data_IF_515745132157
#
_entry.id   IF_515745132157
#
_cell.length_a   1.000
_cell.length_b   1.000
_cell.length_c   1.000
_cell.angle_alpha   90.00
_cell.angle_beta   90.00
_cell.angle_gamma   90.00
#
_symmetry.space_group_name_H-M   'P 1'
#
loop_
_entity.id
_entity.type
_entity.pdbx_description
1 polymer ?
#
# COMPACT_ATOMS: atom_id res chain seq x y z
N UNK A 1 10.06 -2.87 -8.79
CA UNK A 1 11.54 -2.56 -8.86
C UNK A 1 11.79 -2.22 -10.20
N UNK A 2 12.36 -3.04 -10.87
CA UNK A 2 12.97 -2.60 -12.63
C UNK A 2 12.56 -1.85 -13.18
N UNK A 3 11.39 -1.57 -13.33
CA UNK A 3 10.86 -0.53 -14.02
C UNK A 3 11.07 0.75 -13.57
N UNK A 4 10.80 1.10 -12.16
CA UNK A 4 10.76 2.29 -11.78
C UNK A 4 12.42 2.87 -11.65
N UNK A 5 13.98 1.88 -11.68
CA UNK A 5 15.03 2.51 -11.08
C UNK A 5 15.20 2.31 -12.97
N UNK A 6 14.80 2.00 -13.68
CA UNK A 6 14.66 2.34 -14.97
C UNK A 6 14.33 3.72 -15.46
N UNK A 7 13.26 4.26 -14.96
CA UNK A 7 12.95 5.74 -15.21
C UNK A 7 13.92 6.84 -14.12
N UNK A 8 14.27 5.96 -13.00
CA UNK A 8 14.99 7.16 -11.87
C UNK A 8 15.92 7.23 -11.95
N UNK A 9 16.34 5.94 -12.82
CA UNK A 9 18.14 6.45 -12.52
C UNK A 9 18.69 7.18 -13.03
N UNK A 10 18.65 7.70 -15.12
CA UNK A 10 18.76 8.91 -15.44
C UNK A 10 18.60 10.37 -15.19
N UNK A 11 17.23 10.09 -14.48
CA UNK A 11 16.45 11.35 -14.06
C UNK A 11 17.30 11.81 -12.58
N UNK A 12 17.22 10.89 -11.54
CA UNK A 12 17.78 11.53 -10.25
C UNK A 12 19.11 10.41 -9.65
N UNK A 13 19.22 9.34 -9.51
CA UNK A 13 20.26 8.41 -8.92
C UNK A 13 21.30 9.02 -9.48
N UNK A 14 22.02 8.69 -11.18
CA UNK A 14 22.82 9.07 -11.53
C UNK A 14 23.37 10.30 -11.04
N UNK A 15 22.43 11.43 -11.38
CA UNK A 15 23.00 12.56 -10.48
C UNK A 15 23.77 12.71 -8.96
N UNK A 16 22.80 12.15 -8.09
CA UNK A 16 22.76 11.85 -7.21
C UNK A 16 24.13 10.82 -6.59
N UNK A 17 24.13 10.02 -7.02
CA UNK A 17 25.14 8.83 -6.57
C UNK A 17 26.90 9.86 -7.57
N UNK A 18 26.32 10.44 -8.44
CA UNK A 18 28.08 11.42 -8.80
C UNK A 18 28.50 12.45 -7.97
N UNK A 19 27.59 12.92 -7.22
CA UNK A 19 27.66 13.50 -6.42
C UNK A 19 28.11 13.25 -4.91
N UNK A 20 27.41 12.00 -4.67
CA UNK A 20 27.79 11.70 -2.98
C UNK A 20 28.95 10.67 -3.04
N UNK A 21 29.25 9.47 -4.36
CA UNK A 21 30.11 9.38 -4.35
C UNK A 21 30.66 9.18 -5.84
N UNK A 22 31.53 10.37 -5.82
CA UNK A 22 31.86 10.73 -6.87
C UNK A 22 33.25 9.71 -7.70
N UNK A 23 33.39 9.39 -9.00
CA UNK A 23 34.24 8.71 -9.59
C UNK A 23 35.81 9.26 -9.07
N UNK A 24 36.42 8.52 -8.70
CA UNK A 24 38.04 9.23 -8.41
C UNK A 24 37.99 9.69 -9.98
N UNK A 25 38.67 11.12 -10.12
CA UNK A 25 39.46 11.73 -10.93
C UNK A 25 40.47 10.45 -11.47
N UNK A 26 40.49 10.54 -12.69
CA UNK A 26 41.65 9.81 -13.31
C UNK A 26 42.42 10.97 -13.58
N UNK A 27 43.69 10.80 -12.92
CA UNK A 27 44.85 11.74 -12.85
C UNK A 27 45.15 11.56 -14.80
N UNK A 28 45.09 12.43 -14.90
CA UNK A 28 45.11 12.39 -16.62
C UNK A 28 46.76 11.90 -17.44
N UNK A 29 46.93 11.11 -16.88
CA UNK A 29 48.23 10.61 -17.84
C UNK A 29 48.09 10.34 -19.60
N UNK A 30 47.84 11.82 -20.20
CA UNK A 30 48.54 12.04 -21.45
C UNK A 30 49.67 11.51 -21.36
N UNK A 31 49.20 10.21 -22.22
CA UNK A 31 50.48 9.28 -23.27
C UNK A 31 50.02 8.80 -24.35
N UNK A 32 50.27 9.78 -25.76
CA UNK A 32 49.93 9.55 -26.51
C UNK A 32 50.20 8.39 -27.07
N UNK A 33 48.77 7.57 -27.65
CA UNK A 33 49.51 7.12 -29.34
C UNK A 33 48.06 6.86 -29.99
N UNK A 34 47.85 7.37 -30.79
CA UNK A 34 46.44 7.26 -31.62
C UNK A 34 46.08 5.76 -32.16
N UNK A 35 44.79 4.89 -31.78
CA UNK A 35 44.67 3.97 -32.88
C UNK A 35 43.46 3.36 -32.95
N UNK A 36 42.92 3.50 -34.26
CA UNK A 36 41.53 3.75 -35.21
C UNK A 36 40.33 3.25 -34.45
N UNK A 37 39.10 3.61 -34.01
CA UNK A 37 37.81 3.33 -34.13
C UNK A 37 37.71 2.43 -34.81
N UNK A 38 37.17 1.39 -34.83
CA UNK A 38 36.27 0.17 -35.72
C UNK A 38 34.64 0.71 -35.30
N UNK A 39 34.14 0.29 -36.24
CA UNK A 39 32.66 1.39 -36.24
C UNK A 39 31.13 0.04 -35.63
N UNK A 40 32.14 -0.94 -34.26
CA UNK A 40 30.94 -1.71 -33.61
C UNK A 40 30.81 -1.20 -32.44
N UNK A 41 31.03 -0.22 -31.62
CA UNK A 41 30.60 0.20 -30.37
C UNK A 41 29.27 0.82 -29.91
N UNK A 42 28.68 1.06 -30.88
CA UNK A 42 27.20 2.26 -31.09
C UNK A 42 26.13 0.99 -29.96
N UNK A 43 26.64 0.16 -29.73
CA UNK A 43 25.49 -0.84 -29.06
C UNK A 43 25.83 -1.33 -27.62
N UNK A 44 27.00 -0.67 -26.96
CA UNK A 44 27.11 -0.99 -25.75
C UNK A 44 27.21 0.37 -24.94
N UNK A 45 27.08 1.24 -25.69
CA UNK A 45 27.52 2.76 -24.96
C UNK A 45 26.18 3.29 -24.50
N UNK A 46 25.39 2.78 -24.65
CA UNK A 46 23.94 3.40 -23.47
C UNK A 46 24.07 3.13 -21.77
N UNK A 47 24.84 2.29 -21.69
CA UNK A 47 24.99 1.75 -20.09
C UNK A 47 26.34 2.98 -19.49
N UNK A 48 27.42 3.43 -20.30
CA UNK A 48 28.11 4.29 -19.63
C UNK A 48 27.39 5.44 -19.69
N UNK A 49 26.90 6.70 -20.15
CA UNK A 49 27.08 7.84 -20.17
C UNK A 49 26.31 8.00 -18.62
N UNK A 50 25.00 7.56 -18.20
CA UNK A 50 25.08 7.99 -17.15
C UNK A 50 25.86 7.57 -15.95
N UNK A 51 26.47 6.67 -15.71
CA UNK A 51 27.33 6.68 -14.36
C UNK A 51 28.71 6.98 -14.35
N UNK A 52 29.23 8.18 -15.64
CA UNK A 52 30.26 8.98 -15.88
C UNK A 52 30.78 9.57 -15.05
N UNK A 53 29.80 9.64 -14.00
CA UNK A 53 30.44 10.56 -12.27
C UNK A 53 30.28 9.52 -11.26
N UNK A 54 30.14 8.29 -11.22
CA UNK A 54 30.01 8.12 -9.62
C UNK A 54 30.99 6.92 -9.70
N UNK A 55 31.66 6.73 -8.40
CA UNK A 55 32.15 5.42 -8.40
C UNK A 55 31.30 4.18 -7.98
N UNK A 56 30.18 4.30 -7.43
CA UNK A 56 29.53 3.37 -7.71
C UNK A 56 28.56 2.78 -8.61
N UNK A 57 28.79 1.59 -10.07
CA UNK A 57 28.15 1.85 -11.16
C UNK A 57 26.66 1.42 -11.04
N UNK A 58 25.10 1.23 -11.75
CA UNK A 58 24.05 0.85 -11.68
C UNK A 58 23.64 -0.40 -11.25
N UNK A 59 24.50 -1.56 -11.88
CA UNK A 59 24.49 -2.59 -11.09
C UNK A 59 25.38 -3.22 -9.42
N UNK A 60 26.09 -2.16 -9.16
CA UNK A 60 26.60 -2.43 -7.35
C UNK A 60 25.49 -2.40 -6.65
N UNK A 61 25.50 -3.47 -6.00
CA UNK A 61 24.45 -4.09 -4.45
C UNK A 61 24.35 -2.86 -3.79
N UNK A 62 25.19 -2.10 -3.33
CA UNK A 62 24.84 -1.45 -2.24
C UNK A 62 24.20 0.00 -2.64
N UNK A 63 24.58 0.41 -3.91
CA UNK A 63 23.43 1.52 -4.94
C UNK A 63 22.34 0.70 -5.45
N UNK A 64 22.02 -0.34 -5.64
CA UNK A 64 21.08 -0.84 -5.54
C UNK A 64 19.71 -1.14 -4.47
N UNK A 65 20.70 -1.79 -3.35
CA UNK A 65 19.65 -1.83 -2.11
C UNK A 65 19.19 -0.58 -1.75
N UNK A 66 20.05 0.66 -1.43
CA UNK A 66 19.69 2.33 -1.35
C UNK A 66 18.83 2.69 -1.95
N UNK A 67 19.27 2.80 -3.57
CA UNK A 67 17.98 3.02 -4.07
C UNK A 67 16.55 2.71 -4.17
N UNK A 68 16.20 1.12 -4.13
CA UNK A 68 15.61 0.38 -4.10
C UNK A 68 14.75 0.73 -2.67
N UNK A 69 14.73 0.83 -1.58
CA UNK A 69 14.80 1.25 -0.28
C UNK A 69 14.23 2.77 -0.44
N UNK A 70 14.87 3.46 -1.24
CA UNK A 70 14.49 5.08 -1.07
C UNK A 70 13.33 5.02 -1.94
N UNK A 71 12.96 4.54 -2.84
CA UNK A 71 12.27 4.56 -4.32
C UNK A 71 10.68 3.47 -3.36
N UNK A 72 10.92 2.88 -3.24
CA UNK A 72 10.22 1.27 -2.54
C UNK A 72 9.49 2.83 -0.73
N UNK A 73 9.94 3.25 -0.22
CA UNK A 73 9.80 3.95 0.94
C UNK A 73 9.09 5.65 0.49
N UNK A 74 9.33 5.83 -0.15
CA UNK A 74 8.68 7.23 -1.33
C UNK A 74 7.26 7.16 -1.97
N UNK A 75 7.30 5.39 -2.29
CA UNK A 75 6.26 5.65 -3.20
C UNK A 75 5.09 4.78 -2.08
N UNK A 76 5.41 3.76 -1.65
CA UNK A 76 4.31 3.24 -0.50
C UNK A 76 3.61 4.33 0.25
N UNK A 77 5.03 5.27 1.38
CA UNK A 77 4.29 6.82 1.94
C UNK A 77 3.37 7.19 1.39
N UNK A 78 4.06 8.05 -0.35
CA UNK A 78 3.00 8.72 -0.99
C UNK A 78 1.46 8.15 -1.42
N UNK A 79 1.75 6.75 -2.12
CA UNK A 79 0.50 6.28 -2.23
C UNK A 79 -0.14 6.39 -0.84
N UNK A 80 0.21 5.86 0.08
CA UNK A 80 -0.65 6.26 1.39
C UNK A 80 -0.96 7.34 1.80
N UNK A 81 -0.31 8.23 1.53
CA UNK A 81 -0.45 9.69 2.06
C UNK A 81 -1.66 10.21 1.10
N UNK A 82 -1.21 9.65 -0.31
CA UNK A 82 -2.78 10.81 -1.45
C UNK A 82 -3.53 10.07 -1.12
N UNK A 83 -4.15 8.45 -1.35
CA UNK A 83 -4.96 7.76 -1.09
C UNK A 83 -5.67 7.38 0.17
N UNK A 84 -5.34 7.50 1.39
CA UNK A 84 -5.93 7.69 2.39
C UNK A 84 -6.20 9.03 2.73
N UNK A 85 -5.51 10.29 2.20
CA UNK A 85 -6.19 11.70 2.26
C UNK A 85 -7.80 11.26 1.56
N UNK A 86 -7.64 11.22 -0.01
CA UNK A 86 -8.71 10.89 -0.50
C UNK A 86 -9.47 10.48 -0.11
N UNK A 87 -9.58 8.92 -0.02
CA UNK A 87 -10.46 8.07 0.89
C UNK A 87 -11.16 8.69 2.16
N UNK A 88 -10.12 9.03 3.24
CA UNK A 88 -10.52 9.67 4.11
C UNK A 88 -11.87 11.08 3.75
N UNK A 89 -10.99 12.23 3.48
CA UNK A 89 -12.10 12.92 2.99
C UNK A 89 -12.93 13.15 2.07
N UNK A 90 -13.17 11.73 0.85
CA UNK A 90 -13.71 11.95 -0.27
C UNK A 90 -14.91 10.80 0.46
N UNK A 91 -14.95 10.22 1.14
CA UNK A 91 -15.73 8.62 0.89
C UNK A 91 -15.62 8.10 2.55
N UNK A 92 -14.87 8.04 3.25
CA UNK A 92 -15.47 8.06 4.70
C UNK A 92 -15.87 8.97 5.32
N UNK A 93 -16.84 8.26 6.01
CA UNK A 93 -17.85 9.30 6.82
C UNK A 93 -17.36 8.96 8.29
N UNK A 94 -16.91 10.47 8.60
CA UNK A 94 -16.78 11.34 9.70
C UNK A 94 -17.75 11.03 10.88
N UNK A 95 -19.15 10.49 10.11
CA UNK A 95 -19.77 10.27 11.88
C UNK A 95 -19.23 9.06 12.74
N UNK A 96 -18.80 8.38 12.16
CA UNK A 96 -18.04 7.13 12.81
C UNK A 96 -16.81 7.26 13.43
N UNK A 97 -16.51 8.57 13.80
CA UNK A 97 -14.97 9.01 14.63
C UNK A 97 -16.22 9.20 15.75
N UNK A 98 -17.33 8.96 16.37
CA UNK A 98 -18.14 9.19 17.30
C UNK A 98 -18.93 8.05 18.03
N UNK A 99 -18.15 6.91 16.81
CA UNK A 99 -18.67 5.38 17.41
C UNK A 99 -18.35 5.23 18.86
N UNK A 100 -18.47 4.23 19.94
CA UNK A 100 -17.93 4.02 21.58
C UNK A 100 -16.78 3.29 20.96
N UNK A 101 -16.48 2.51 20.50
CA UNK A 101 -15.09 2.17 20.18
C UNK A 101 -13.91 2.61 19.15
N UNK A 102 -14.15 4.03 18.94
CA UNK A 102 -13.35 4.32 18.33
C UNK A 102 -12.60 5.37 19.66
N UNK A 103 -11.35 4.82 19.40
CA UNK A 103 -10.17 5.86 20.04
C UNK A 103 -10.02 6.98 20.39
N UNK A 104 -9.17 7.59 21.33
CA UNK A 104 -8.74 8.76 21.66
C UNK A 104 -8.04 9.21 20.45
N UNK A 105 -7.96 10.22 19.62
CA UNK A 105 -6.68 10.33 18.50
C UNK A 105 -6.64 9.60 17.67
N UNK A 106 -7.53 8.61 17.47
CA UNK A 106 -7.03 7.25 16.65
C UNK A 106 -6.56 7.56 15.37
N UNK A 107 -6.99 8.44 14.68
CA UNK A 107 -6.30 8.85 13.33
C UNK A 107 -5.08 9.18 13.78
N UNK A 108 -4.35 9.78 14.52
CA UNK A 108 -3.40 10.27 14.65
C UNK A 108 -1.92 8.83 14.97
N UNK A 109 -2.64 7.70 15.85
CA UNK A 109 -2.26 6.54 16.11
C UNK A 109 -2.37 5.68 14.77
N UNK A 110 -3.26 6.04 14.24
CA UNK A 110 -3.21 4.91 12.50
C UNK A 110 -1.89 5.39 12.37
N UNK A 111 -1.82 6.66 11.82
CA UNK A 111 -0.85 7.38 10.96
C UNK A 111 0.41 6.70 11.58
N UNK A 112 0.87 7.38 12.44
CA UNK A 112 1.97 6.75 13.14
C UNK A 112 2.65 5.24 13.22
N UNK A 113 1.44 4.76 13.79
CA UNK A 113 1.34 3.45 13.62
C UNK A 113 1.56 2.46 12.09
N UNK A 114 1.34 3.15 11.14
CA UNK A 114 1.20 2.97 9.75
C UNK A 114 2.90 3.44 9.11
N UNK A 115 3.16 4.71 9.54
CA UNK A 115 4.22 5.27 9.19
C UNK A 115 5.64 4.45 10.19
N UNK A 116 5.52 4.05 11.40
CA UNK A 116 6.27 3.64 11.92
C UNK A 116 6.80 1.82 11.29
N UNK A 117 5.36 1.31 10.68
CA UNK A 117 5.50 -0.17 10.30
C UNK A 117 6.60 0.15 9.06
N UNK A 118 6.16 1.19 8.22
CA UNK A 118 6.54 0.95 6.38
C UNK A 118 7.93 0.55 6.86
N UNK A 119 8.71 1.85 7.19
CA UNK A 119 10.21 1.02 6.77
C UNK A 119 10.95 -0.28 6.86
N UNK A 120 10.35 -1.16 8.23
CA UNK A 120 10.07 -2.26 8.66
C UNK A 120 9.82 -3.48 7.47
N UNK A 121 9.01 -3.55 6.68
CA UNK A 121 8.23 -3.79 5.87
C UNK A 121 9.27 -4.02 5.07
N UNK A 122 9.45 -2.63 4.36
CA UNK A 122 9.86 -2.68 3.12
C UNK A 122 11.47 -3.26 3.31
N UNK A 123 12.55 -3.32 4.53
CA UNK A 123 13.61 -3.79 4.69
C UNK A 123 13.62 -4.99 4.50
N UNK A 124 12.30 -5.47 5.05
CA UNK A 124 11.71 -7.00 4.59
C UNK A 124 11.73 -7.68 3.37
N UNK A 125 11.17 -6.29 2.83
CA UNK A 125 10.82 -6.80 1.02
C UNK A 125 11.59 -7.00 -0.01
N UNK A 126 13.02 -5.72 0.85
CA UNK A 126 13.95 -5.71 0.22
C UNK A 126 14.98 -6.94 -0.92
N UNK A 127 15.09 -8.38 -0.38
CA UNK A 127 15.28 -9.14 -0.62
C UNK A 127 14.60 -9.61 -2.26
N UNK A 128 13.10 -9.32 -2.36
CA UNK A 128 12.34 -9.88 -3.01
C UNK A 128 12.34 -8.81 -4.54
N UNK A 129 12.42 -7.52 -4.08
CA UNK A 129 13.15 -6.62 -4.99
C UNK A 129 14.41 -6.69 -5.64
N UNK A 130 15.55 -6.96 -4.58
CA UNK A 130 16.42 -7.05 -5.34
C UNK A 130 16.69 -7.99 -6.51
N UNK A 131 16.01 -9.29 -5.62
CA UNK A 131 16.13 -10.56 -7.11
C UNK A 131 15.66 -9.98 -7.88
N UNK A 132 14.08 -9.39 -8.22
CA UNK A 132 13.61 -8.73 -9.07
C UNK A 132 14.68 -8.18 -9.97
N UNK A 133 15.20 -7.09 -9.54
CA UNK A 133 16.32 -5.98 -10.46
C UNK A 133 17.37 -6.97 -10.75
N UNK A 134 17.63 -7.84 -9.96
CA UNK A 134 18.36 -9.19 -10.59
C UNK A 134 18.58 -9.83 -11.38
N UNK A 135 17.31 -10.12 -12.34
CA UNK A 135 16.76 -10.66 -13.14
C UNK A 135 16.42 -12.39 -12.72
N UNK A 136 16.42 -12.36 -11.65
CA UNK A 136 15.79 -13.54 -10.66
C UNK A 136 14.46 -14.05 -11.00
N UNK A 137 13.24 -13.17 -11.37
CA UNK A 137 12.01 -13.39 -11.41
C UNK A 137 11.94 -13.34 -13.16
N UNK A 138 10.37 -13.79 -13.18
CA UNK A 138 10.36 -14.37 -14.89
C UNK A 138 9.61 -12.92 -15.20
N UNK A 139 9.88 -11.74 -15.08
CA UNK A 139 9.84 -10.80 -15.37
C UNK A 139 9.84 -10.35 -17.09
N UNK A 140 8.55 -9.94 -17.75
CA UNK A 140 9.36 -9.82 -19.11
C UNK A 140 8.60 -8.67 -19.66
N UNK A 141 9.75 -7.96 -20.59
CA UNK A 141 9.31 -6.66 -20.41
C UNK A 141 8.31 -6.30 -22.23
N UNK A 142 8.36 -6.90 -22.94
CA UNK A 142 7.90 -7.27 -24.04
C UNK A 142 6.30 -7.58 -24.44
N UNK A 143 5.18 -7.00 -24.91
CA UNK A 143 3.56 -8.46 -24.54
C UNK A 143 4.23 -9.10 -25.31
N UNK A 144 4.74 -8.72 -27.09
CA UNK A 144 5.12 -9.61 -28.00
C UNK A 144 5.64 -11.13 -27.48
N UNK A 145 6.41 -11.44 -26.53
CA UNK A 145 7.25 -12.43 -25.97
C UNK A 145 5.77 -13.61 -25.47
N UNK A 146 4.66 -13.24 -24.76
CA UNK A 146 4.13 -13.87 -24.53
C UNK A 146 2.39 -14.09 -25.39
N UNK A 147 2.25 -12.74 -25.70
CA UNK A 147 1.07 -12.14 -26.68
C UNK A 147 -0.01 -11.57 -25.58
N UNK A 148 -1.06 -10.58 -26.12
CA UNK A 148 -1.99 -10.31 -24.98
C UNK A 148 -2.96 -10.77 -24.69
N UNK A 149 -3.16 -12.46 -25.10
CA UNK A 149 -4.28 -13.10 -24.42
C UNK A 149 -3.49 -13.82 -23.04
N UNK A 150 -1.97 -14.14 -23.04
CA UNK A 150 -1.18 -14.29 -21.79
C UNK A 150 -1.21 -13.11 -21.10
N UNK A 151 -1.36 -11.96 -20.89
CA UNK A 151 -1.17 -10.93 -20.71
C UNK A 151 -2.59 -11.04 -19.43
N UNK A 152 -3.55 -10.97 -20.20
CA UNK A 152 -5.21 -11.22 -19.55
C UNK A 152 -4.72 -12.77 -18.74
N UNK A 153 -4.52 -13.59 -18.87
CA UNK A 153 -4.58 -14.95 -18.62
C UNK A 153 -3.90 -14.55 -16.99
N UNK A 154 -2.46 -14.15 -17.36
CA UNK A 154 -1.72 -13.90 -16.10
C UNK A 154 -2.01 -12.70 -15.06
N UNK A 155 -3.05 -12.48 -15.51
CA UNK A 155 -3.52 -10.85 -14.55
C UNK A 155 -4.23 -11.98 -13.80
N UNK A 156 -5.76 -13.12 -14.80
CA UNK A 156 -6.61 -13.45 -13.52
C UNK A 156 -5.99 -14.18 -12.47
N UNK A 157 -5.05 -15.04 -13.19
CA UNK A 157 -3.68 -16.06 -12.37
C UNK A 157 -3.45 -15.54 -10.97
N UNK A 158 -2.95 -14.07 -11.01
CA UNK A 158 -2.16 -12.84 -10.26
C UNK A 158 -3.53 -12.81 -9.17
N UNK A 159 -4.17 -12.37 -9.99
CA UNK A 159 -5.73 -12.12 -8.68
C UNK A 159 -5.90 -13.45 -7.81
N UNK A 160 -6.12 -14.40 -8.28
CA UNK A 160 -6.59 -15.42 -7.99
C UNK A 160 -5.65 -16.22 -7.01
N UNK A 161 -4.15 -15.64 -7.59
CA UNK A 161 -2.90 -16.56 -6.59
C UNK A 161 -3.19 -15.49 -4.89
N UNK A 162 -3.36 -14.27 -5.07
CA UNK A 162 -2.80 -13.14 -4.58
C UNK A 162 -3.88 -13.65 -3.59
N UNK A 163 -5.59 -13.86 -3.61
CA UNK A 163 -6.53 -13.81 -3.19
C UNK A 163 -6.57 -14.71 -2.48
N UNK A 164 -6.17 -16.21 -2.36
CA UNK A 164 -6.35 -17.54 -1.84
C UNK A 164 -5.12 -17.49 -1.12
N UNK A 165 -4.09 -17.21 -1.35
CA UNK A 165 -3.16 -17.00 -0.83
C UNK A 165 -2.85 -16.17 0.62
N UNK A 166 -3.31 -14.88 0.68
CA UNK A 166 -3.82 -13.84 1.52
C UNK A 166 -5.09 -14.04 2.68
N UNK A 167 -5.91 -14.97 1.72
CA UNK A 167 -6.92 -15.54 2.73
C UNK A 167 -6.08 -16.32 4.20
N UNK A 168 -5.32 -17.13 3.48
CA UNK A 168 -4.99 -18.19 4.28
C UNK A 168 -3.63 -17.86 5.30
N UNK A 169 -3.30 -16.94 4.91
CA UNK A 169 -2.04 -15.80 5.33
C UNK A 169 -2.97 -15.25 6.55
N UNK A 170 -3.92 -14.37 6.15
CA UNK A 170 -5.07 -13.98 7.23
C UNK A 170 -5.65 -14.49 8.37
N UNK A 171 -5.90 -15.46 7.93
CA UNK A 171 -7.04 -16.51 8.79
C UNK A 171 -5.85 -17.28 9.95
N UNK A 172 -4.71 -17.54 9.28
CA UNK A 172 -3.26 -17.91 10.41
C UNK A 172 -3.26 -17.21 11.00
N UNK A 173 -3.45 -15.41 10.88
CA UNK A 173 -2.69 -14.62 11.56
C UNK A 173 -3.79 -14.09 12.80
N UNK A 174 -4.87 -14.33 12.06
CA UNK A 174 -6.21 -14.53 13.27
C UNK A 174 -5.88 -16.30 14.22
N UNK A 175 -5.19 -16.84 14.04
CA UNK A 175 -4.90 -18.13 15.09
C UNK A 175 -4.12 -18.10 16.36
N UNK A 176 -4.69 -17.45 17.13
CA UNK A 176 -5.05 -17.80 19.24
C UNK A 176 -3.38 -17.30 19.21
N UNK A 177 -2.71 -18.49 18.73
CA UNK A 177 -0.99 -18.40 18.82
C UNK A 177 -0.30 -17.20 18.30
N UNK A 178 -1.06 -16.73 17.16
CA UNK A 178 -0.48 -15.82 16.33
C UNK A 178 -0.95 -14.67 16.45
N UNK A 179 -2.30 -14.27 16.46
CA UNK A 179 -2.96 -12.92 16.36
C UNK A 179 -2.61 -11.94 17.36
N UNK A 180 -2.44 -12.66 18.94
CA UNK A 180 -2.07 -11.78 20.39
C UNK A 180 -0.79 -10.94 19.75
N UNK A 181 0.39 -11.45 19.12
CA UNK A 181 1.82 -11.01 18.68
C UNK A 181 1.74 -9.71 17.31
N UNK A 182 1.10 -10.57 16.70
CA UNK A 182 1.28 -10.00 15.21
C UNK A 182 -0.27 -8.86 14.42
N UNK A 183 -1.41 -9.20 14.69
CA UNK A 183 -2.12 -8.99 13.87
C UNK A 183 -3.07 -8.32 14.74
N UNK A 184 -3.14 -8.63 16.05
CA UNK A 184 -3.96 -8.03 17.36
C UNK A 184 -3.61 -6.57 17.14
N UNK A 185 -2.28 -5.88 17.16
CA UNK A 185 -2.31 -4.57 16.63
C UNK A 185 -2.79 -3.75 15.80
N UNK A 186 -3.51 -4.40 14.56
CA UNK A 186 -4.03 -4.06 13.36
C UNK A 186 -5.26 -4.29 14.19
N UNK A 187 -6.13 -4.58 14.85
CA UNK A 187 -7.82 -5.35 14.74
C UNK A 187 -7.49 -4.41 16.08
N UNK A 188 -6.79 -4.01 16.71
CA UNK A 188 -7.15 -2.39 18.18
C UNK A 188 -8.17 -1.38 17.29
N UNK A 189 -8.10 -1.22 16.13
CA UNK A 189 -9.25 -0.37 15.22
C UNK A 189 -10.26 -1.03 14.85
N UNK A 190 -11.10 -0.67 15.96
CA UNK A 190 -12.40 -2.05 15.76
C UNK A 190 -13.45 -1.09 14.35
N UNK A 191 -13.49 0.10 13.95
CA UNK A 191 -13.90 1.21 13.37
C UNK A 191 -12.93 1.80 12.75
N UNK A 192 -12.02 1.29 11.79
CA UNK A 192 -10.95 1.86 11.35
C UNK A 192 -11.42 2.84 10.24
N UNK A 193 -10.15 3.66 10.23
CA UNK A 193 -9.87 4.73 9.07
C UNK A 193 -8.99 4.13 7.94
N UNK A 194 -9.47 5.08 6.83
CA UNK A 194 -8.47 4.41 5.63
C UNK A 194 -7.14 5.05 6.18
N UNK A 195 -6.73 5.47 7.50
CA UNK A 195 -5.50 5.59 7.76
C UNK A 195 -4.84 4.40 8.92
N UNK A 196 -5.58 3.37 8.69
CA UNK A 196 -5.65 2.25 9.84
C UNK A 196 -4.78 1.05 8.66
N UNK A 197 -5.14 1.17 6.85
CA UNK A 197 -4.60 -0.06 6.27
C UNK A 197 -3.35 -0.59 6.20
N UNK A 198 -2.28 0.72 6.47
CA UNK A 198 -0.77 -0.05 6.67
C UNK A 198 -0.18 -0.05 8.73
N UNK A 199 -1.10 0.04 9.26
CA UNK A 199 -1.04 0.34 10.65
C UNK A 199 -0.91 -1.33 11.37
N UNK A 200 -0.29 -1.93 10.77
CA UNK A 200 0.07 -3.65 11.06
C UNK A 200 1.39 -3.96 11.76
N UNK A 201 1.20 -4.78 12.41
CA UNK A 201 2.81 -5.32 13.40
C UNK A 201 3.93 -5.32 11.86
N UNK A 202 5.42 -5.19 11.56
CA UNK A 202 5.74 -4.97 10.45
C UNK A 202 6.12 -6.71 9.85
N UNK A 203 5.88 -7.44 10.51
CA UNK A 203 5.94 -8.57 10.08
C UNK A 203 4.42 -8.88 9.64
N UNK A 204 3.44 -8.98 10.19
CA UNK A 204 2.01 -9.16 9.51
C UNK A 204 2.24 -8.35 8.27
N UNK A 205 2.44 -6.98 7.72
CA UNK A 205 2.17 -6.35 6.80
C UNK A 205 2.98 -7.34 5.70
N UNK A 206 4.26 -7.55 5.83
CA UNK A 206 5.11 -8.26 5.05
C UNK A 206 4.73 -9.17 4.58
N UNK A 207 4.60 -10.32 5.49
CA UNK A 207 3.77 -12.03 4.99
C UNK A 207 2.55 -11.63 4.21
N UNK A 208 1.62 -10.72 5.03
CA UNK A 208 0.51 -10.65 3.79
C UNK A 208 0.91 -9.93 2.58
N UNK A 209 1.77 -9.50 2.33
CA UNK A 209 2.19 -8.99 1.09
C UNK A 209 3.38 -10.03 0.39
N UNK A 210 3.53 -11.11 0.58
CA UNK A 210 4.66 -12.23 0.32
C UNK A 210 3.98 -12.64 -1.04
N UNK A 211 2.52 -13.06 -1.21
CA UNK A 211 1.95 -13.43 -2.64
C UNK A 211 2.63 -12.54 -3.59
N UNK A 212 2.57 -11.40 -3.55
CA UNK A 212 2.50 -10.20 -4.51
C UNK A 212 3.58 -10.63 -5.11
N UNK A 213 4.77 -10.28 -3.92
CA UNK A 213 6.17 -10.69 -4.81
C UNK A 213 6.62 -12.38 -4.99
N UNK A 214 6.01 -13.30 -4.37
CA UNK A 214 6.17 -14.58 -5.05
C UNK A 214 5.81 -14.82 -6.19
N UNK A 215 4.53 -14.15 -6.72
CA UNK A 215 4.14 -14.41 -8.21
C UNK A 215 5.03 -14.64 -9.10
N UNK A 216 5.88 -13.52 -9.12
CA UNK A 216 6.55 -12.96 -10.36
C UNK A 216 7.89 -14.06 -10.52
N UNK A 217 8.09 -14.77 -9.59
CA UNK A 217 8.87 -15.80 -9.43
C UNK A 217 8.75 -17.55 -9.69
N UNK A 218 7.22 -17.48 -10.30
CA UNK A 218 6.68 -18.55 -10.46
C UNK A 218 6.05 -18.40 -11.52
N UNK A 219 5.44 -17.27 -12.20
CA UNK A 219 4.96 -16.90 -13.35
C UNK A 219 4.81 -15.86 -14.02
N UNK A 220 5.42 -16.00 -15.39
CA UNK A 220 5.72 -14.91 -16.33
C UNK A 220 4.59 -13.92 -16.07
N UNK A 221 5.22 -12.87 -15.90
CA UNK A 221 4.35 -11.57 -15.76
C UNK A 221 5.23 -10.30 -16.41
N UNK A 222 4.17 -9.34 -17.82
CA UNK A 222 4.80 -8.32 -17.80
C UNK A 222 5.06 -7.43 -16.96
N UNK A 223 6.13 -6.71 -17.01
CA UNK A 223 6.75 -5.66 -16.19
C UNK A 223 6.04 -4.18 -15.40
N UNK A 224 5.68 -3.94 -16.72
CA UNK A 224 4.71 -2.57 -16.13
C UNK A 224 3.22 -2.88 -15.86
N UNK A 225 2.91 -4.09 -16.30
CA UNK A 225 1.47 -4.62 -15.89
C UNK A 225 1.68 -5.10 -14.36
N UNK A 226 2.67 -5.73 -13.90
CA UNK A 226 2.99 -6.19 -12.82
C UNK A 226 3.13 -4.99 -11.55
N UNK A 227 4.33 -3.67 -12.28
CA UNK A 227 4.11 -2.13 -11.75
C UNK A 227 2.85 -1.69 -10.98
N UNK A 228 1.55 -1.83 -12.60
CA UNK A 228 0.03 -0.96 -12.13
C UNK A 228 -0.28 -2.19 -11.06
N UNK A 229 -0.38 -3.23 -11.44
CA UNK A 229 -1.14 -4.35 -10.37
C UNK A 229 -0.53 -3.97 -8.24
N UNK A 230 0.44 -3.92 -8.76
CA UNK A 230 1.50 -3.65 -7.61
C UNK A 230 1.19 -2.41 -6.89
N UNK A 231 0.94 -1.09 -7.55
CA UNK A 231 0.42 0.20 -7.55
C UNK A 231 -1.33 -0.39 -6.90
N UNK A 232 -2.25 -1.34 -7.91
CA UNK A 232 -3.39 -0.77 -7.77
C UNK A 232 -3.56 -1.73 -6.07
N UNK A 233 -3.02 -3.09 -6.02
CA UNK A 233 -3.12 -3.76 -4.70
C UNK A 233 -3.07 -2.34 -3.47
N UNK A 234 -2.53 -1.86 -3.59
CA UNK A 234 -2.05 -0.95 -2.73
C UNK A 234 -3.00 0.38 -2.26
N UNK A 235 -3.72 0.74 -2.94
CA UNK A 235 -5.12 1.81 -3.11
C UNK A 235 -5.80 0.40 -3.13
N UNK A 236 -6.74 -0.59 -3.22
CA UNK A 236 -7.62 -1.57 -2.56
C UNK A 236 -7.28 -1.49 -1.45
N UNK A 237 -6.03 -2.25 -0.81
CA UNK A 237 -5.82 -2.60 0.53
C UNK A 237 -6.24 -0.74 1.56
N UNK A 238 -6.49 0.48 1.16
CA UNK A 238 -6.43 1.27 1.68
C UNK A 238 -8.03 1.91 1.23
N UNK A 239 -8.86 1.28 0.66
CA UNK A 239 -10.33 1.41 -0.10
C UNK A 239 -11.57 0.56 1.15
N UNK A 240 -10.35 -0.37 1.08
CA UNK A 240 -11.47 -1.71 1.94
C UNK A 240 -11.47 -1.43 3.55
N UNK A 241 -10.65 -0.23 4.05
CA UNK A 241 -10.58 0.14 5.02
C UNK A 241 -11.65 1.36 5.61
N UNK A 242 -12.16 2.13 4.37
CA UNK A 242 -12.84 3.32 4.49
C UNK A 242 -13.97 3.55 5.29
N UNK A 243 -14.85 2.26 5.85
CA UNK A 243 -15.91 1.78 6.71
C UNK A 243 -17.13 1.75 6.04
N UNK A 244 -17.20 2.20 4.63
CA UNK A 244 -18.57 2.17 3.99
C UNK A 244 -19.16 1.06 4.05
N UNK A 245 -20.36 1.09 4.37
CA UNK A 245 -21.05 -0.32 4.57
C UNK A 245 -22.27 -0.54 3.43
N UNK A 246 -21.68 -0.79 1.96
CA UNK A 246 -22.26 -0.96 1.09
C UNK A 246 -23.19 -2.30 1.11
N UNK A 247 -24.26 -2.12 1.54
CA UNK A 247 -25.20 -3.47 1.60
C UNK A 247 -26.33 -3.79 0.34
N UNK A 248 -26.33 -4.88 -0.38
CA UNK A 248 -27.36 -5.32 -0.58
C UNK A 248 -27.07 -5.37 -2.44
N UNK A 249 -25.63 -4.79 -2.99
CA UNK A 249 -25.36 -4.83 -4.15
C UNK A 249 -25.00 -5.97 -4.82
N UNK A 250 -25.44 -6.28 -5.66
CA UNK A 250 -24.87 -7.65 -6.29
C UNK A 250 -23.61 -7.89 -6.22
N UNK A 251 -23.06 -6.85 -6.82
CA UNK A 251 -21.52 -7.38 -6.71
C UNK A 251 -20.97 -7.56 -5.05
N UNK A 252 -21.24 -7.84 -3.99
CA UNK A 252 -21.15 -7.80 -2.37
C UNK A 252 -21.14 -9.33 -2.79
N UNK A 253 -22.20 -10.23 -3.34
CA UNK A 253 -21.71 -11.64 -3.80
C UNK A 253 -20.19 -12.07 -3.62
N UNK A 254 -19.59 -11.60 -4.79
CA UNK A 254 -18.31 -11.60 -5.35
C UNK A 254 -16.93 -10.87 -4.89
N UNK A 255 -17.25 -9.92 -4.71
CA UNK A 255 -16.36 -8.60 -4.23
C UNK A 255 -15.94 -8.48 -2.64
N UNK A 256 -15.32 -8.36 -1.93
CA UNK A 256 -14.61 -8.62 -0.65
C UNK A 256 -14.87 -6.75 -0.35
N UNK A 257 -15.77 -6.31 -0.65
CA UNK A 257 -15.91 -4.52 0.20
C UNK A 257 -15.94 -4.03 0.99
N UNK A 258 -15.56 -2.51 1.37
CA UNK A 258 -15.50 -1.95 2.93
C UNK A 258 -16.44 -2.56 3.57
N UNK A 259 -17.34 -2.65 3.61
CA UNK A 259 -18.40 -3.18 4.10
C UNK A 259 -18.11 -4.96 4.88
N UNK A 260 -17.67 -6.00 3.99
CA UNK A 260 -17.10 -7.02 4.65
C UNK A 260 -15.91 -7.18 5.47
N UNK A 261 -14.86 -6.03 5.05
CA UNK A 261 -13.50 -5.83 6.38
C UNK A 261 -14.20 -5.00 7.11
N UNK A 262 -14.93 -4.12 7.36
CA UNK A 262 -15.65 -3.38 8.47
C UNK A 262 -16.40 -4.68 9.35
N UNK A 263 -16.81 -5.27 8.93
CA UNK A 263 -17.48 -6.38 9.54
C UNK A 263 -16.58 -8.07 10.11
N UNK A 264 -15.23 -7.84 9.39
CA UNK A 264 -13.85 -8.35 9.95
C UNK A 264 -13.32 -7.54 10.72
N UNK A 265 -13.30 -6.34 11.04
CA UNK A 265 -12.54 -5.69 12.05
C UNK A 265 -13.90 -5.47 13.53
N UNK A 266 -15.03 -5.79 13.15
CA UNK A 266 -15.83 -5.70 14.41
C UNK A 266 -16.24 -7.33 14.61
N UNK A 267 -15.83 -8.62 14.40
CA UNK A 267 -16.66 -9.21 14.61
C UNK A 267 -14.83 -10.77 14.70
N UNK A 268 -13.72 -10.35 14.21
CA UNK A 268 -12.60 -11.09 13.69
C UNK A 268 -12.67 -12.82 13.50
N UNK A 269 -13.74 -13.42 13.08
CA UNK A 269 -14.01 -14.26 13.06
C UNK A 269 -14.42 -14.69 11.12
N UNK A 270 -14.44 -14.12 10.83
CA UNK A 270 -15.29 -13.46 9.04
C UNK A 270 -14.26 -12.43 8.13
N UNK A 271 -14.95 -13.06 7.13
CA UNK A 271 -14.51 -12.00 5.86
C UNK A 271 -13.31 -11.55 5.47
N UNK A 272 -11.90 -12.46 5.59
CA UNK A 272 -10.29 -13.13 5.41
C UNK A 272 -10.26 -12.53 4.09
N UNK A 273 -10.87 -12.50 2.88
CA UNK A 273 -10.48 -12.95 1.27
C UNK A 273 -9.46 -10.82 1.08
N UNK A 274 -9.13 -11.01 -0.12
CA UNK A 274 -8.73 -9.65 -0.21
C UNK A 274 -9.25 -8.46 -0.97
N UNK A 275 -9.54 -9.52 -1.57
CA UNK A 275 -10.53 -8.67 -2.94
C UNK A 275 -11.79 -9.70 -3.41
N UNK A 276 -12.33 -11.15 -3.28
CA UNK A 276 -13.77 -11.39 -2.71
C UNK A 276 -13.46 -12.14 -2.28
N UNK A 277 -15.13 -12.79 -2.32
CA UNK A 277 -15.62 -13.43 -0.89
C UNK A 277 -15.91 -14.82 -1.17
N UNK A 278 -15.30 -15.70 -2.64
CA UNK A 278 -15.08 -17.13 -2.60
C UNK A 278 -14.54 -17.78 -1.57
N UNK A 279 -13.35 -17.54 -1.19
CA UNK A 279 -12.28 -18.28 -0.36
C UNK A 279 -13.01 -18.39 1.15
N UNK A 280 -13.46 -17.01 1.44
CA UNK A 280 -14.44 -16.87 2.73
C UNK A 280 -16.16 -17.60 2.57
N UNK A 281 -16.54 -18.04 1.67
CA UNK A 281 -17.89 -18.52 1.32
C UNK A 281 -17.29 -20.40 0.93
N UNK A 282 -16.42 -20.63 0.50
CA UNK A 282 -15.76 -22.00 0.45
C UNK A 282 -15.54 -22.89 1.99
N UNK A 283 -14.87 -21.56 2.33
CA UNK A 283 -14.33 -22.22 3.67
C UNK A 283 -14.98 -21.76 5.56
N UNK A 284 -15.42 -21.29 4.55
CA UNK A 284 -17.25 -21.13 5.72
C UNK A 284 -16.68 -20.10 6.85
N UNK A 285 -16.31 -18.92 6.36
CA UNK A 285 -15.81 -17.66 6.94
C UNK A 285 -16.79 -16.31 5.97
N UNK A 286 -17.70 -16.76 5.49
CA UNK A 286 -17.67 -15.24 4.88
C UNK A 286 -19.78 -15.24 5.68
N UNK A 287 -19.40 -13.62 5.83
CA UNK A 287 -20.51 -13.01 6.55
C UNK A 287 -21.20 -11.82 5.59
N UNK A 288 -21.69 -11.74 4.97
CA UNK A 288 -22.84 -11.22 4.12
C UNK A 288 -23.05 -9.62 4.80
N UNK A 289 -22.53 -8.52 4.42
CA UNK A 289 -23.47 -7.30 4.93
C UNK A 289 -24.61 -7.01 4.96
N UNK A 290 -25.16 -6.74 5.82
CA UNK A 290 -27.03 -6.07 5.93
C UNK A 290 -26.63 -4.72 6.78
N UNK A 291 -27.53 -3.95 6.30
CA UNK A 291 -27.66 -2.39 6.84
C UNK A 291 -28.04 -2.90 8.27
N UNK A 292 -28.15 -3.64 8.76
CA UNK A 292 -28.24 -3.79 10.38
C UNK A 292 -27.56 -3.67 11.46
N UNK A 293 -26.01 -4.21 10.73
CA UNK A 293 -24.62 -4.21 10.97
C UNK A 293 -23.59 -3.40 10.84
N UNK A 294 -24.63 -2.28 10.11
CA UNK A 294 -23.69 -1.04 9.98
C UNK A 294 -23.13 0.09 11.24
N UNK A 295 -21.84 -0.13 11.42
CA UNK A 295 -21.67 0.47 12.96
C UNK A 295 -21.93 2.00 12.91
N UNK A 296 -22.39 2.76 11.96
CA UNK A 296 -23.10 4.32 12.26
C UNK A 296 -24.07 4.08 13.08
N UNK A 297 -25.01 2.81 12.92
CA UNK A 297 -26.42 2.94 13.52
C UNK A 297 -25.73 3.52 15.03
N UNK A 298 -24.77 2.93 15.88
CA UNK A 298 -24.14 3.07 17.56
C UNK A 298 -23.54 4.49 16.97
N UNK A 299 -22.54 5.03 16.08
CA UNK A 299 -22.06 6.09 16.34
C UNK A 299 -23.19 7.19 16.11
N UNK A 300 -24.54 7.24 15.53
CA UNK A 300 -25.66 8.10 15.50
C UNK A 300 -26.48 8.22 16.67
N UNK A 301 -26.41 6.78 17.35
CA UNK A 301 -27.11 6.74 19.31
C UNK A 301 -25.86 8.06 19.78
N UNK A 302 -24.55 7.87 19.84
CA UNK A 302 -24.04 8.74 20.51
C UNK A 302 -24.15 10.08 20.01
N UNK A 303 -23.70 10.43 19.01
CA UNK A 303 -23.99 11.82 18.44
C UNK A 303 -25.23 12.16 19.11
N UNK A 304 -26.71 11.77 18.84
CA UNK A 304 -27.72 11.94 18.96
C UNK A 304 -27.89 12.70 20.57
N UNK A 305 -27.09 11.40 21.51
CA UNK A 305 -27.14 11.58 22.86
C UNK A 305 -26.36 12.96 23.06
N UNK A 306 -25.58 13.03 22.51
CA UNK A 306 -24.31 14.59 22.66
C UNK A 306 -25.39 15.97 22.06
N UNK A 307 -26.65 15.92 21.48
CA UNK A 307 -27.32 16.68 20.71
C UNK A 307 -26.49 17.34 19.17
N UNK A 308 -25.86 16.19 18.54
CA UNK A 308 -24.96 16.79 17.24
C UNK A 308 -25.80 16.47 16.48
N UNK A 309 -26.75 15.51 16.59
CA UNK A 309 -27.83 15.32 14.74
C UNK A 309 -29.39 15.43 15.92
N UNK A 310 -29.91 15.13 14.80
CA UNK A 310 -31.81 15.41 14.88
C UNK A 310 -32.13 13.33 15.26
N UNK A 311 -33.18 13.26 14.84
CA UNK A 311 -34.07 12.16 15.43
C UNK A 311 -33.70 11.40 14.05
N UNK A 312 -33.60 12.33 12.63
CA UNK A 312 -33.51 11.24 11.45
C UNK A 312 -31.39 11.45 11.05
N UNK A 313 -30.74 11.94 12.02
CA UNK A 313 -29.15 11.45 11.94
C UNK A 313 -28.75 12.89 11.15
N UNK A 314 -29.75 14.33 10.94
CA UNK A 314 -29.16 15.26 10.42
C UNK A 314 -28.11 16.40 11.24
N UNK A 315 -27.14 16.43 11.02
CA UNK A 315 -26.47 17.33 11.67
C UNK A 315 -27.35 18.43 12.23
N UNK A 316 -27.44 18.92 13.42
CA UNK A 316 -27.95 20.21 14.33
C UNK A 316 -27.12 21.63 14.17
N UNK A 317 -27.76 22.86 13.76
CA UNK A 317 -26.37 23.32 13.68
C UNK A 317 -26.59 24.45 15.50
N UNK A 318 -25.11 23.69 15.56
CA UNK A 318 -24.59 24.33 16.82
C UNK A 318 -24.54 25.78 17.09
N UNK A 319 -25.68 26.85 17.91
CA UNK A 319 -25.31 27.86 18.31
C UNK A 319 -23.70 28.42 18.26
N UNK A 320 -22.71 29.32 17.48
CA UNK A 320 -21.54 29.92 17.71
C UNK A 320 -21.67 30.00 19.00
N UNK A 321 -20.99 29.38 20.28
CA UNK A 321 -21.19 30.13 21.57
C UNK A 321 -20.37 31.62 21.46
N UNK A 322 -21.22 32.60 21.16
CA UNK A 322 -21.09 34.11 21.23
C UNK A 322 -19.95 34.61 22.14
N UNK A 323 -18.91 35.21 21.71
CA UNK A 323 -18.02 35.78 22.86
C UNK A 323 -18.71 37.29 23.59
N UNK A 324 -18.96 36.50 24.69
CA UNK A 324 -19.58 37.35 25.63
C UNK A 324 -19.32 38.66 25.47
N UNK A 325 -18.98 39.81 25.04
CA UNK A 325 -18.61 41.35 25.22
C UNK A 325 -18.54 41.74 26.21
N UNK A 326 -17.60 41.64 27.31
CA UNK A 326 -17.68 42.30 28.38
C UNK A 326 -18.09 43.92 28.65
N UNK A 327 -19.39 44.45 28.34
CA UNK A 327 -19.88 45.79 28.03
C UNK A 327 -20.12 46.35 29.89
N UNK A 328 -19.95 47.39 30.11
CA UNK A 328 -20.42 48.14 31.10
C UNK A 328 -19.40 48.03 32.48
N UNK A 329 -18.55 48.88 32.45
CA UNK A 329 -18.55 49.75 34.06
C UNK A 329 -18.02 51.20 33.62
N UNK A 330 -18.69 52.02 32.93
CA UNK A 330 -18.81 53.20 33.45
C UNK A 330 -18.89 53.40 34.38
N UNK A 331 -18.78 53.70 35.84
CA UNK A 331 -18.66 54.56 36.44
C UNK A 331 -17.41 54.92 37.63
#
# INVERSE_FOLDING_TARGET
MDVALEILDPLVFDKAYAYLVPAPTAAAHFNGSSAAATHDALAYTTDFAGAAGSAWARDNIVRQCISILIVTQIGASGLYWVFSALSYYLIFDRRLEYHPRFLKNQIRQEMVSSMSAVPFINILTLPWFLAEVRGKSLLYTNVEDYGWSWMLVSTVLFMIWNDFLIYWIHRLEHHPSVYKYIHKPHHKWIVPTPWAALAFHPLDGYVQSLPYHMFVFICPVQKYLYFILFGLVQIWTILIHDGDMISGHWLEKFVNSPAHHTLHHMYFTVNYGQYFTWADSYFNSHRAPQPELDPLHEALRVMREKGLVDEKGEPIPQAKKGTAKKGGKDE
#
